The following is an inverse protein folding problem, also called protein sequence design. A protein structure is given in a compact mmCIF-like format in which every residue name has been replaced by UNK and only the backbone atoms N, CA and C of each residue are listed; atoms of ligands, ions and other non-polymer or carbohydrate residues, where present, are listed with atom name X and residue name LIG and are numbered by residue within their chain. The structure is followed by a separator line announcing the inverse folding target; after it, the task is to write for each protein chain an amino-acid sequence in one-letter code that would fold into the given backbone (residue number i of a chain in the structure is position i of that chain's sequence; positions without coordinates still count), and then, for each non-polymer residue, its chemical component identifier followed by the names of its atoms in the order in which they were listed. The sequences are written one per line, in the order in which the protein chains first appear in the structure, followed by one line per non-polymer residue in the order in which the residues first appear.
data_IF_264194957722
#
_entry.id   IF_264194957722
#
_cell.length_a   1.000
_cell.length_b   1.000
_cell.length_c   1.000
_cell.angle_alpha   90.00
_cell.angle_beta   90.00
_cell.angle_gamma   90.00
#
_symmetry.space_group_name_H-M   'P 1'
#
loop_
_entity.id
_entity.type
_entity.pdbx_description
1 polymer ?
#
# COMPACT_ATOMS: atom_id res chain seq x y z
N UNK A 1 13.23 -7.14 -3.13
CA UNK A 1 12.05 -6.85 -2.65
C UNK A 1 12.81 -5.52 -2.12
N UNK A 2 12.04 -4.19 -2.49
CA UNK A 2 12.03 -2.95 -2.04
C UNK A 2 11.25 -3.10 -0.51
N UNK A 3 10.32 -4.16 -0.33
CA UNK A 3 9.28 -3.56 0.97
C UNK A 3 9.46 -5.12 1.50
N UNK A 4 8.87 -5.08 2.92
CA UNK A 4 8.20 -6.20 3.79
C UNK A 4 7.01 -6.57 3.80
N UNK A 5 6.92 -7.14 4.47
CA UNK A 5 5.16 -7.68 4.83
C UNK A 5 5.19 -6.44 6.25
N UNK A 6 4.22 -5.62 6.07
CA UNK A 6 3.65 -4.86 7.31
C UNK A 6 4.46 -3.84 7.39
N UNK A 7 5.17 -3.60 6.09
CA UNK A 7 5.92 -2.10 6.09
C UNK A 7 5.20 -1.06 5.19
N UNK A 8 4.57 0.29 6.37
CA UNK A 8 4.18 1.50 5.47
C UNK A 8 4.67 1.77 4.47
N UNK A 9 3.70 2.37 3.52
CA UNK A 9 3.78 2.82 2.18
C UNK A 9 2.99 4.36 2.09
N UNK A 10 3.93 5.04 1.17
CA UNK A 10 3.04 5.93 0.43
C UNK A 10 2.86 6.31 -1.19
N UNK A 11 2.13 6.37 -1.83
CA UNK A 11 2.01 6.18 -3.03
C UNK A 11 2.70 7.04 -3.68
N UNK A 12 3.60 7.13 -4.49
CA UNK A 12 4.27 8.11 -5.65
C UNK A 12 3.15 8.65 -7.03
N UNK A 13 1.91 7.82 -7.42
CA UNK A 13 1.50 7.98 -8.45
C UNK A 13 -0.29 8.00 -7.81
N UNK A 14 -0.67 7.93 -8.96
CA UNK A 14 -2.17 8.03 -9.02
C UNK A 14 -2.57 6.70 -9.43
N UNK A 15 -3.13 5.46 -8.24
CA UNK A 15 -3.19 4.38 -8.63
C UNK A 15 -4.79 4.09 -9.24
N UNK A 16 -4.55 3.09 -10.03
CA UNK A 16 -5.73 2.27 -10.58
C UNK A 16 -6.47 1.41 -9.69
N UNK A 17 -8.28 1.80 -9.19
CA UNK A 17 -8.18 0.61 -8.52
C UNK A 17 -8.21 -0.88 -9.15
N UNK A 18 -7.62 -1.91 -8.67
CA UNK A 18 -8.34 -3.24 -9.42
C UNK A 18 -9.56 -3.38 -9.73
N UNK A 19 -10.91 -3.10 -9.01
CA UNK A 19 -12.28 -3.26 -8.98
C UNK A 19 -12.69 -2.00 -9.59
N UNK A 20 -13.18 -1.55 -10.54
CA UNK A 20 -14.31 -0.16 -11.05
C UNK A 20 -12.87 0.72 -11.88
N UNK A 21 -13.94 2.18 -11.67
CA UNK A 21 -12.97 2.88 -12.06
C UNK A 21 -12.72 4.12 -11.08
N UNK A 22 -12.66 4.01 -9.58
CA UNK A 22 -11.95 4.67 -9.08
C UNK A 22 -10.27 4.92 -9.21
N UNK A 23 -10.09 6.32 -9.27
CA UNK A 23 -8.84 6.91 -9.07
C UNK A 23 -8.21 7.19 -7.51
N UNK A 24 -7.09 6.15 -7.42
CA UNK A 24 -6.40 6.38 -5.83
C UNK A 24 -5.60 7.67 -5.69
N UNK A 25 -5.21 8.68 -5.07
CA UNK A 25 -4.44 9.71 -5.48
C UNK A 25 -3.04 9.22 -4.75
N UNK A 26 -2.29 10.10 -5.57
CA UNK A 26 -0.79 9.96 -5.09
C UNK A 26 -0.63 10.48 -3.24
N UNK A 27 0.28 10.17 -2.80
CA UNK A 27 0.35 10.80 -1.39
C UNK A 27 -0.61 9.74 -0.33
N UNK A 28 -1.33 9.05 -1.11
CA UNK A 28 -2.30 7.66 -0.47
C UNK A 28 -1.07 7.38 0.60
N UNK A 29 -1.66 6.23 1.88
CA UNK A 29 -0.69 5.75 2.71
C UNK A 29 -1.48 4.21 2.80
N UNK A 30 -0.61 3.52 2.74
CA UNK A 30 -1.12 2.55 3.29
C UNK A 30 -0.14 1.01 3.97
N UNK A 31 -0.62 -0.04 3.89
CA UNK A 31 0.37 -1.05 4.45
C UNK A 31 0.82 -2.72 3.40
N UNK A 32 1.93 -2.73 3.39
CA UNK A 32 2.07 -3.75 3.05
C UNK A 32 1.36 -5.00 3.32
N UNK A 33 0.79 -5.78 2.48
CA UNK A 33 -0.14 -7.08 2.70
C UNK A 33 0.58 -8.32 2.29
N UNK A 34 1.26 -8.05 1.38
CA UNK A 34 1.80 -9.70 0.89
C UNK A 34 2.96 -8.87 -0.37
N UNK A 35 3.92 -10.26 -0.38
CA UNK A 35 4.79 -9.30 -1.58
C UNK A 35 5.05 -10.82 -2.42
N UNK A 36 5.37 -10.45 -3.95
CA UNK A 36 5.60 -11.42 -4.76
C UNK A 36 6.74 -10.76 -5.54
N UNK A 37 7.64 -11.98 -5.54
CA UNK A 37 9.27 -12.13 -6.28
C UNK A 37 9.47 -11.92 -7.73
N UNK A 38 8.05 -12.64 -8.25
CA UNK A 38 9.01 -12.49 -10.15
C UNK A 38 6.96 -12.41 -10.68
N UNK A 39 7.06 -11.40 -11.37
CA UNK A 39 7.76 -9.71 -11.24
C UNK A 39 7.52 -9.84 -9.51
N UNK A 40 8.47 -8.49 -9.12
CA UNK A 40 8.53 -7.83 -7.91
C UNK A 40 7.44 -7.38 -8.05
N UNK A 41 6.51 -7.23 -6.95
CA UNK A 41 5.20 -6.47 -6.76
C UNK A 41 4.54 -6.59 -5.38
N UNK A 42 3.71 -6.01 -4.85
CA UNK A 42 2.89 -6.05 -3.54
C UNK A 42 1.40 -5.59 -3.55
N UNK A 43 0.94 -6.81 -3.04
CA UNK A 43 -0.78 -6.25 -2.18
C UNK A 43 -0.90 -5.45 -1.25
N UNK A 44 -1.14 -4.34 -1.54
CA UNK A 44 -0.97 -3.24 -0.61
C UNK A 44 -2.50 -2.56 -0.04
N UNK A 45 -2.69 -2.67 1.41
CA UNK A 45 -4.10 -1.78 1.73
C UNK A 45 -4.11 -0.63 1.49
N UNK A 46 -4.71 0.25 0.24
CA UNK A 46 -4.58 1.62 0.42
C UNK A 46 -5.65 2.39 1.40
N UNK A 47 -5.76 3.51 2.81
CA UNK A 47 -6.67 4.28 3.84
C UNK A 47 -6.98 5.42 2.69
N UNK A 48 -7.94 5.21 1.82
CA UNK A 48 -8.24 6.11 1.02
C UNK A 48 -9.88 7.29 2.29
N UNK A 49 -8.45 8.21 2.57
CA UNK A 49 -10.28 9.03 3.19
C UNK A 49 -11.36 9.00 2.96
N UNK A 50 -12.57 8.79 3.81
CA UNK A 50 -14.19 9.06 3.85
C UNK A 50 -14.62 8.95 4.96
N UNK A 51 -14.99 10.90 5.15
CA UNK A 51 -15.99 11.16 6.13
C UNK A 51 -17.42 10.45 6.44
N UNK A 52 -17.42 9.40 5.30
CA UNK A 52 -19.07 8.81 5.18
C UNK A 52 -18.57 7.70 5.72
N UNK A 53 -17.61 7.12 6.28
CA UNK A 53 -16.99 5.57 6.74
C UNK A 53 -16.94 5.84 8.06
N UNK A 54 -17.06 4.83 8.62
CA UNK A 54 -17.62 4.61 10.47
C UNK A 54 -15.78 4.62 10.92
N UNK A 55 -14.95 4.77 10.24
CA UNK A 55 -13.89 4.44 10.35
C UNK A 55 -12.97 5.96 9.64
N UNK A 56 -13.67 6.76 9.29
CA UNK A 56 -13.26 7.68 8.56
C UNK A 56 -12.65 7.22 6.90
N UNK A 57 -12.15 5.91 6.53
CA UNK A 57 -11.35 5.69 5.92
C UNK A 57 -12.28 4.40 5.09
N UNK A 58 -12.14 4.59 3.75
CA UNK A 58 -12.35 2.55 2.82
C UNK A 58 -10.74 2.65 2.60
N UNK A 59 -10.67 0.98 2.73
CA UNK A 59 -9.73 0.15 2.26
C UNK A 59 -9.92 0.17 0.31
N UNK A 60 -9.24 0.01 0.27
CA UNK A 60 -8.82 -0.61 -1.23
C UNK A 60 -7.52 -1.48 -1.59
N UNK A 61 -7.78 -2.64 -1.58
CA UNK A 61 -6.63 -3.52 -1.66
C UNK A 61 -6.28 -3.39 -3.19
N UNK A 62 -4.81 -3.14 -3.32
CA UNK A 62 -4.42 -3.12 -4.92
C UNK A 62 -2.76 -3.41 -5.13
N UNK A 63 -2.28 -4.16 -6.44
CA UNK A 63 -1.08 -4.60 -6.40
C UNK A 63 -0.58 -3.27 -7.07
N UNK A 64 0.68 -2.91 -6.40
CA UNK A 64 2.17 -2.23 -6.52
C UNK A 64 3.04 -2.68 -6.96
N UNK A 65 3.51 -1.86 -8.09
CA UNK A 65 5.27 -2.19 -8.59
C UNK A 65 6.06 -1.36 -7.63
N UNK A 66 7.40 -1.37 -7.48
CA UNK A 66 8.83 -0.83 -6.73
C UNK A 66 8.42 0.28 -7.00
N UNK A 67 8.28 0.95 -7.98
CA UNK A 67 8.06 2.45 -8.42
C UNK A 67 7.33 3.07 -8.30
N UNK A 68 6.09 2.44 -7.43
CA UNK A 68 4.92 3.14 -7.21
C UNK A 68 4.74 3.84 -6.35
N UNK A 69 5.43 3.59 -5.37
CA UNK A 69 5.74 4.15 -3.67
C UNK A 69 6.63 3.90 -3.09
N UNK A 70 7.09 4.71 -1.99
CA UNK A 70 8.03 4.66 -0.95
C UNK A 70 8.01 4.55 0.09
N UNK A 71 8.56 3.66 1.16
CA UNK A 71 8.30 2.99 2.61
C UNK A 71 8.83 4.11 3.46
N UNK A 72 7.09 4.26 4.50
CA UNK A 72 7.75 5.40 5.34
C UNK A 72 7.78 4.89 6.59
N UNK A 73 6.91 3.93 7.09
CA UNK A 73 7.30 3.33 8.56
C UNK A 73 7.74 1.78 8.06
N UNK A 74 9.06 1.73 8.15
CA UNK A 74 9.92 0.21 8.11
C UNK A 74 9.53 -0.70 9.03
N UNK A 75 9.35 -1.90 9.46
CA UNK A 75 9.71 -2.27 10.34
C UNK A 75 10.67 -3.13 10.66
N UNK A 76 11.43 -2.59 11.50
CA UNK A 76 12.54 -2.79 12.20
C UNK A 76 12.15 -4.08 12.65
N UNK A 77 12.39 -5.08 11.75
CA UNK A 77 12.94 -6.66 12.31
C UNK A 77 14.07 -6.95 13.11
N UNK A 78 13.36 -6.01 14.78
CA UNK A 78 14.58 -6.93 15.84
C UNK A 78 14.32 -8.57 15.68
N UNK A 79 15.48 -9.12 15.45
CA UNK A 79 15.61 -10.84 15.25
C UNK A 79 15.17 -10.64 16.64
N UNK A 80 14.03 -12.14 17.09
CA UNK A 80 14.03 -12.67 17.69
C UNK A 80 15.31 -13.26 18.60
N UNK A 81 15.72 -12.81 19.79
CA UNK A 81 16.92 -14.15 20.41
C UNK A 81 16.78 -15.35 20.43
#
# INVERSE_FOLDING_TARGET
MKAKLYDGIVTLVDISADFGERLIPKGTEGSIIECYENPEGYAVDLGIPDDSSVTGYNYENVILYPEQFIVINPISQTAAV
#
